data_IF_172093374121
#
_entry.id   IF_172093374121
#
_cell.length_a   1.000
_cell.length_b   1.000
_cell.length_c   1.000
_cell.angle_alpha   90.00
_cell.angle_beta   90.00
_cell.angle_gamma   90.00
#
_symmetry.space_group_name_H-M   'P 1'
#
loop_
_entity.id
_entity.type
_entity.pdbx_description
1 polymer ?
#
# COMPACT_ATOMS: atom_id res chain seq x y z
N UNK A 1 -6.36 4.18 41.71
CA UNK A 1 -5.37 5.09 40.67
C UNK A 1 -5.10 3.49 40.44
N UNK A 2 -5.58 2.46 39.84
CA UNK A 2 -4.90 1.26 38.73
C UNK A 2 -6.03 0.90 38.02
N UNK A 3 -7.21 1.03 38.60
CA UNK A 3 -8.38 0.69 37.48
C UNK A 3 -9.20 1.28 36.44
N UNK A 4 -7.76 2.73 36.29
CA UNK A 4 -8.31 3.73 35.23
C UNK A 4 -7.08 3.63 33.57
N UNK A 5 -6.12 2.41 34.20
CA UNK A 5 -5.05 2.11 33.45
C UNK A 5 -5.57 1.08 31.97
N UNK A 6 -6.58 0.09 32.72
CA UNK A 6 -6.70 -1.22 31.73
C UNK A 6 -7.84 -0.52 30.89
N UNK A 7 -8.80 0.38 31.08
CA UNK A 7 -9.84 1.23 30.51
C UNK A 7 -8.84 1.49 29.38
N UNK A 8 -8.50 2.37 29.57
CA UNK A 8 -7.48 3.09 28.47
C UNK A 8 -7.09 2.15 27.28
N UNK A 9 -6.40 0.54 27.56
CA UNK A 9 -5.85 -0.09 26.46
C UNK A 9 -7.13 -1.00 25.94
N UNK A 10 -8.32 -1.11 26.52
CA UNK A 10 -8.98 -1.73 26.03
C UNK A 10 -9.76 -0.79 25.17
N UNK A 11 -10.07 0.36 25.03
CA UNK A 11 -10.61 1.50 24.22
C UNK A 11 -9.91 1.82 22.61
N UNK A 12 -8.45 1.88 23.05
CA UNK A 12 -7.50 1.58 22.14
C UNK A 12 -7.28 0.65 20.72
N UNK A 13 -7.95 -0.54 21.09
CA UNK A 13 -8.09 -1.78 20.01
C UNK A 13 -9.49 -1.67 19.60
N UNK A 14 -10.66 -0.63 19.95
CA UNK A 14 -11.66 -0.40 19.09
C UNK A 14 -11.66 0.67 18.21
N UNK A 15 -10.72 1.65 18.49
CA UNK A 15 -10.50 2.33 17.33
C UNK A 15 -9.40 2.33 16.21
N UNK A 16 -9.74 1.05 15.60
CA UNK A 16 -9.50 0.43 14.63
C UNK A 16 -8.99 1.03 13.14
N UNK A 17 -8.39 0.74 12.44
CA UNK A 17 -8.21 1.29 11.17
C UNK A 17 -8.79 3.06 10.65
N UNK A 18 -10.19 3.02 10.64
CA UNK A 18 -11.19 3.74 10.87
C UNK A 18 -10.79 4.54 11.57
N UNK A 19 -10.10 5.14 13.10
CA UNK A 19 -9.71 6.35 13.45
C UNK A 19 -8.31 6.64 12.60
N UNK A 20 -7.49 5.74 12.04
CA UNK A 20 -6.00 6.18 11.46
C UNK A 20 -6.92 6.76 10.15
N UNK A 21 -7.57 6.06 9.45
CA UNK A 21 -8.29 6.73 8.46
C UNK A 21 -8.44 8.31 8.72
N UNK A 22 -9.53 8.49 9.21
CA UNK A 22 -9.87 10.10 9.81
C UNK A 22 -8.62 10.96 9.72
N UNK A 23 -8.14 10.49 10.72
CA UNK A 23 -6.47 11.14 10.89
C UNK A 23 -5.69 11.45 10.22
N UNK A 24 -5.46 10.50 9.66
CA UNK A 24 -4.55 10.71 8.05
C UNK A 24 -5.16 11.19 7.36
N UNK A 25 -6.94 11.35 6.60
CA UNK A 25 -7.32 12.36 5.86
C UNK A 25 -7.22 14.09 6.49
N UNK A 26 -7.30 14.14 7.65
CA UNK A 26 -7.20 15.67 8.22
C UNK A 26 -5.29 16.29 7.81
N UNK A 27 -4.36 15.12 7.97
CA UNK A 27 -2.81 15.10 7.53
C UNK A 27 -2.59 15.68 5.70
N UNK A 28 -3.78 14.67 5.17
CA UNK A 28 -3.49 15.00 3.66
C UNK A 28 -4.27 16.27 3.00
N UNK A 29 -5.77 16.37 3.96
CA UNK A 29 -6.35 17.92 4.14
C UNK A 29 -5.13 19.38 3.53
N UNK A 30 -4.31 19.20 4.80
CA UNK A 30 -3.60 19.93 4.40
C UNK A 30 -2.12 19.88 3.42
N UNK A 31 -2.10 18.94 2.38
CA UNK A 31 -0.96 18.96 1.80
C UNK A 31 -1.62 19.02 0.03
N UNK A 32 -2.74 20.22 -0.28
CA UNK A 32 -3.12 20.08 -1.33
C UNK A 32 -4.03 19.25 -2.33
N UNK A 33 -5.42 19.11 -2.10
CA UNK A 33 -6.43 18.61 -2.99
C UNK A 33 -6.27 17.33 -3.36
N UNK A 34 -6.63 16.16 -3.28
CA UNK A 34 -6.93 15.26 -4.36
C UNK A 34 -8.43 14.47 -2.97
N UNK A 35 -8.42 13.17 -3.98
CA UNK A 35 -10.27 12.64 -3.31
C UNK A 35 -9.77 12.00 -1.78
N UNK A 36 -9.51 12.22 -0.93
CA UNK A 36 -9.15 11.55 0.09
C UNK A 36 -10.43 10.50 0.49
N UNK A 37 -11.46 10.11 -0.07
CA UNK A 37 -12.22 9.02 0.05
C UNK A 37 -11.89 7.66 -0.73
N UNK A 38 -10.85 7.93 -1.08
CA UNK A 38 -10.10 6.74 -2.04
C UNK A 38 -8.93 5.67 -1.29
N UNK A 39 -8.63 6.02 0.15
CA UNK A 39 -7.89 5.61 0.81
C UNK A 39 -8.63 4.11 1.40
N UNK A 40 -8.13 2.84 0.50
CA UNK A 40 -8.84 1.87 0.90
C UNK A 40 -8.24 0.67 0.94
N UNK A 41 -6.43 1.40 0.50
CA UNK A 41 -6.01 0.01 1.27
C UNK A 41 -4.87 1.32 1.87
N UNK A 42 -4.96 0.93 3.18
CA UNK A 42 -4.14 1.40 4.31
C UNK A 42 -3.61 0.23 5.35
N UNK A 43 -2.24 0.18 5.40
CA UNK A 43 -1.65 -0.93 6.60
C UNK A 43 -0.80 -0.29 7.43
N UNK A 44 -0.86 0.00 8.58
CA UNK A 44 0.52 -0.12 9.43
C UNK A 44 1.88 -0.78 9.47
N UNK A 45 2.98 -0.41 8.99
CA UNK A 45 4.10 -1.48 8.20
C UNK A 45 5.71 -0.69 9.02
N UNK A 46 6.45 -1.32 8.45
CA UNK A 46 8.03 -0.64 8.81
C UNK A 46 7.65 0.31 10.02
N UNK A 47 7.52 -0.30 11.13
CA UNK A 47 7.79 0.43 12.57
C UNK A 47 7.38 1.76 12.74
N UNK A 48 5.98 2.29 12.11
CA UNK A 48 5.12 2.95 12.56
C UNK A 48 4.65 4.31 11.43
N UNK A 49 5.17 3.88 9.98
CA UNK A 49 4.47 4.24 9.61
C UNK A 49 3.47 3.44 8.52
N UNK A 50 2.54 4.22 8.27
CA UNK A 50 1.26 3.66 7.09
C UNK A 50 1.23 3.96 6.15
N UNK A 51 1.24 2.79 5.26
CA UNK A 51 1.24 2.50 3.73
C UNK A 51 -0.51 2.62 2.39
N UNK A 52 -0.16 3.44 1.72
CA UNK A 52 -1.82 3.82 1.36
C UNK A 52 -1.46 4.06 -0.04
N UNK A 53 -2.60 3.90 -0.82
CA UNK A 53 -2.88 4.59 -2.26
C UNK A 53 -3.27 5.79 -1.92
N UNK A 54 -2.94 6.61 -2.56
CA UNK A 54 -3.26 8.03 -2.81
C UNK A 54 -3.07 8.69 -3.71
N UNK A 55 -3.70 9.42 -4.39
CA UNK A 55 -3.79 10.61 -5.36
C UNK A 55 -3.35 11.85 -5.19
N UNK A 56 -2.26 12.10 -5.44
CA UNK A 56 -2.12 13.89 -5.27
C UNK A 56 -2.69 14.86 -6.23
N UNK A 57 -3.45 14.63 -7.51
CA UNK A 57 -3.77 15.41 -8.48
C UNK A 57 -2.69 15.69 -9.48
N UNK A 58 -1.25 15.28 -9.30
CA UNK A 58 -0.14 15.45 -10.21
C UNK A 58 -0.08 14.58 -10.54
N UNK A 59 0.45 13.37 -9.75
CA UNK A 59 1.28 11.67 -10.05
C UNK A 59 -0.31 10.69 -10.50
N UNK A 60 -1.39 11.03 -9.85
CA UNK A 60 -2.44 10.05 -10.04
C UNK A 60 -2.23 8.92 -8.76
N UNK A 61 -3.57 7.99 -8.52
CA UNK A 61 -3.14 7.17 -7.50
C UNK A 61 -1.67 6.34 -7.53
N UNK A 62 -1.05 6.37 -6.70
CA UNK A 62 0.12 5.75 -6.30
C UNK A 62 0.65 5.38 -4.78
N UNK A 63 1.58 5.36 -4.69
CA UNK A 63 2.14 4.36 -3.48
C UNK A 63 2.79 5.65 -2.37
N UNK A 64 1.83 5.79 -1.27
CA UNK A 64 2.09 6.85 -0.34
C UNK A 64 2.58 6.44 0.70
N UNK A 65 3.22 6.85 1.75
CA UNK A 65 3.79 6.60 2.87
C UNK A 65 3.11 7.50 3.74
N UNK A 66 3.09 7.70 5.25
CA UNK A 66 2.86 8.61 6.14
C UNK A 66 3.58 8.09 8.34
N UNK A 67 3.58 9.05 8.56
CA UNK A 67 4.17 9.09 9.96
C UNK A 67 3.16 9.55 10.62
N UNK A 68 2.05 9.82 10.05
CA UNK A 68 0.77 10.45 10.63
C UNK A 68 1.11 11.80 10.87
N UNK A 69 2.64 12.46 9.99
CA UNK A 69 2.16 13.74 10.50
C UNK A 69 2.60 15.03 9.05
N UNK A 70 2.14 15.98 8.52
CA UNK A 70 2.54 16.46 7.11
C UNK A 70 3.85 16.52 6.59
N UNK A 71 4.93 15.97 7.22
CA UNK A 71 6.41 16.51 6.95
C UNK A 71 6.82 14.75 6.80
N UNK A 72 6.46 13.96 7.36
CA UNK A 72 6.79 12.64 7.24
C UNK A 72 5.52 11.87 6.16
N UNK A 73 4.55 12.73 5.48
CA UNK A 73 4.11 12.07 4.62
C UNK A 73 4.20 12.21 3.55
N UNK A 74 4.60 11.32 2.76
CA UNK A 74 5.20 11.79 1.02
C UNK A 74 4.84 10.24 0.18
N UNK A 75 4.52 11.04 -1.25
CA UNK A 75 4.85 9.25 -2.30
C UNK A 75 6.12 8.71 -2.26
N UNK A 76 6.13 7.20 -2.32
CA UNK A 76 7.26 6.28 -2.08
C UNK A 76 8.18 6.60 -3.24
N UNK A 77 7.18 6.34 -4.64
CA UNK A 77 7.32 6.69 -5.68
C UNK A 77 6.26 6.62 -6.73
N UNK A 78 6.69 7.96 -7.84
CA UNK A 78 5.43 7.23 -9.31
C UNK A 78 5.86 6.10 -9.88
N UNK A 79 4.89 5.30 -9.71
CA UNK A 79 4.91 4.08 -10.39
C UNK A 79 4.44 4.14 -11.79
N UNK A 80 3.20 4.66 -12.03
CA UNK A 80 2.97 5.18 -13.58
C UNK A 80 3.04 6.66 -13.51
N UNK A 81 4.27 7.05 -14.20
CA UNK A 81 4.83 8.04 -14.36
C UNK A 81 3.89 9.31 -14.70
N UNK A 82 3.74 10.07 -14.71
CA UNK A 82 2.95 11.67 -14.30
C UNK A 82 1.78 11.35 -14.10
N UNK A 83 0.55 11.59 -14.34
CA UNK A 83 -1.00 12.27 -14.02
C UNK A 83 -1.88 10.51 -14.65
N UNK A 84 -0.76 9.13 -14.66
CA UNK A 84 -1.67 7.96 -14.56
C UNK A 84 -1.35 7.52 -13.39
N UNK A 85 -2.70 6.56 -13.45
CA UNK A 85 -2.87 5.88 -11.95
C UNK A 85 -2.10 4.37 -11.77
N UNK A 86 -1.15 3.95 -11.19
CA UNK A 86 -0.45 3.35 -10.71
C UNK A 86 -1.60 1.77 -9.74
N UNK A 87 -2.29 2.68 -8.83
CA UNK A 87 -3.24 1.63 -8.41
C UNK A 87 -2.76 0.69 -7.43
N UNK A 88 -1.72 1.29 -6.43
CA UNK A 88 -1.37 0.18 -5.83
C UNK A 88 -2.48 -0.54 -4.72
N UNK A 89 -2.37 -1.44 -4.72
CA UNK A 89 -3.54 -2.55 -3.74
C UNK A 89 -2.99 -3.72 -3.27
N UNK A 90 -3.46 -4.33 -2.60
CA UNK A 90 -3.27 -5.76 -2.08
C UNK A 90 -2.28 -5.56 -1.12
N UNK A 91 -1.83 -4.49 -0.30
CA UNK A 91 -0.66 -4.75 0.66
C UNK A 91 -0.31 -5.27 1.76
N UNK A 92 0.84 -6.19 1.57
CA UNK A 92 1.12 -7.04 2.52
C UNK A 92 2.45 -6.55 3.04
N UNK A 93 2.75 -6.40 4.41
CA UNK A 93 4.12 -6.35 4.82
C UNK A 93 4.58 -7.91 5.19
N UNK A 94 5.73 -8.29 4.89
CA UNK A 94 6.64 -9.02 5.06
C UNK A 94 7.73 -8.92 4.66
N UNK A 95 8.73 -9.39 6.03
CA UNK A 95 10.21 -9.64 6.10
C UNK A 95 10.58 -8.06 6.08
N UNK A 96 10.06 -7.15 6.89
CA UNK A 96 10.41 -5.38 6.40
C UNK A 96 10.36 -5.27 5.07
N UNK A 97 9.46 -5.39 4.64
CA UNK A 97 9.21 -5.29 3.08
C UNK A 97 7.62 -5.10 2.74
N UNK A 98 7.18 -4.06 2.09
CA UNK A 98 6.18 -4.27 1.23
C UNK A 98 5.73 -4.59 0.31
N UNK A 99 4.81 -5.45 -0.39
CA UNK A 99 4.28 -6.46 -1.23
C UNK A 99 3.38 -6.02 -1.76
N UNK A 100 2.44 -5.93 -2.64
CA UNK A 100 1.70 -5.18 -3.34
C UNK A 100 1.29 -4.85 -4.75
N UNK A 101 0.11 -5.15 -5.44
CA UNK A 101 -0.21 -5.15 -6.79
C UNK A 101 0.09 -3.33 -6.95
N UNK A 102 0.57 -3.44 -8.23
CA UNK A 102 0.48 -1.65 -9.34
C UNK A 102 0.80 -1.87 -10.55
N UNK A 103 0.44 -1.34 -11.83
CA UNK A 103 0.41 -1.37 -12.88
C UNK A 103 1.23 0.18 -13.17
N UNK A 104 2.26 -0.07 -14.13
CA UNK A 104 3.59 1.28 -13.97
C UNK A 104 3.59 1.65 -15.68
N UNK A 105 1.96 0.94 -16.18
CA UNK A 105 1.89 0.99 -17.66
C UNK A 105 2.51 0.91 -18.71
N UNK A 106 3.43 -0.06 -18.36
CA UNK A 106 4.34 -0.82 -19.06
C UNK A 106 3.95 -2.24 -19.48
N UNK A 107 4.01 -2.54 -17.76
CA UNK A 107 3.70 -4.67 -17.78
C UNK A 107 2.62 -4.66 -17.44
N UNK A 108 1.66 -3.85 -17.28
CA UNK A 108 0.16 -3.96 -16.28
C UNK A 108 0.43 -4.51 -15.11
N UNK A 109 -1.07 -4.79 -14.28
CA UNK A 109 -0.61 -5.15 -13.01
C UNK A 109 -0.26 -5.96 -12.86
N UNK A 110 1.23 -6.02 -11.95
CA UNK A 110 1.81 -6.84 -11.42
C UNK A 110 2.11 -6.82 -10.01
N UNK A 111 3.19 -7.66 -9.11
CA UNK A 111 3.72 -7.88 -8.03
C UNK A 111 4.49 -6.71 -8.20
N UNK A 112 4.73 -5.89 -7.03
CA UNK A 112 5.61 -5.08 -6.91
C UNK A 112 5.83 -5.42 -5.19
N UNK A 113 7.71 -4.52 -4.85
CA UNK A 113 8.21 -4.63 -3.62
C UNK A 113 8.73 -3.12 -3.11
N UNK A 114 8.34 -2.78 -1.81
CA UNK A 114 9.38 -1.44 -1.43
C UNK A 114 9.93 -1.78 -0.01
N UNK A 115 11.07 -1.10 0.29
CA UNK A 115 11.35 -0.80 1.68
C UNK A 115 10.84 0.72 2.62
N UNK A 116 10.02 1.10 1.69
CA UNK A 116 9.59 2.34 1.94
C UNK A 116 10.37 3.37 1.50
N UNK A 117 11.35 3.25 0.69
CA UNK A 117 12.21 4.06 -0.23
C UNK A 117 12.51 4.30 -1.52
N UNK A 118 12.43 4.98 -2.35
CA UNK A 118 11.97 4.62 -3.70
C UNK A 118 13.45 4.17 -4.55
N UNK A 119 14.80 3.91 -3.99
CA UNK A 119 15.02 3.07 -4.38
C UNK A 119 15.36 1.82 -4.17
N UNK A 120 14.77 1.33 -3.27
CA UNK A 120 13.88 0.12 -2.39
C UNK A 120 12.82 -0.51 -3.22
N UNK A 121 11.72 0.77 -4.10
CA UNK A 121 10.72 0.59 -5.11
C UNK A 121 10.98 -0.27 -6.19
N UNK A 122 10.42 -1.36 -6.79
CA UNK A 122 10.93 -2.15 -7.84
C UNK A 122 9.69 -3.71 -8.13
N UNK A 123 9.56 -3.63 -9.49
CA UNK A 123 8.83 -4.84 -9.82
C UNK A 123 9.47 -5.95 -9.24
N UNK A 124 9.10 -6.68 -8.25
CA UNK A 124 9.27 -8.06 -7.93
C UNK A 124 8.82 -9.07 -8.92
N UNK A 125 8.00 -9.42 -9.18
CA UNK A 125 8.01 -10.36 -10.63
C UNK A 125 7.07 -10.13 -11.50
N UNK A 126 7.41 -10.03 -12.82
CA UNK A 126 6.66 -9.78 -14.00
C UNK A 126 5.73 -11.13 -14.69
N UNK A 127 4.66 -11.72 -13.75
CA UNK A 127 4.28 -12.66 -14.21
C UNK A 127 3.56 -12.99 -15.14
N UNK A 128 3.10 -11.93 -15.87
CA UNK A 128 2.67 -11.59 -17.55
C UNK A 128 3.49 -10.94 -18.53
N UNK A 129 4.49 -11.98 -18.78
CA UNK A 129 5.80 -10.64 -19.87
C UNK A 129 5.07 -9.91 -20.45
N UNK A 130 5.14 -8.09 -20.71
CA UNK A 130 4.73 -7.56 -21.30
C UNK A 130 3.71 -6.26 -21.14
N UNK A 131 2.40 -6.11 -21.25
CA UNK A 131 1.50 -5.13 -20.92
C UNK A 131 0.08 -5.90 -20.72
N UNK A 132 0.55 -7.42 -20.04
CA UNK A 132 -0.77 -8.29 -19.65
C UNK A 132 -0.81 -8.17 -18.03
N UNK A 133 -2.23 -7.64 -17.41
CA UNK A 133 -1.84 -7.60 -16.10
C UNK A 133 -1.75 -9.24 -16.06
N UNK A 134 -1.81 -9.54 -14.33
CA UNK A 134 -1.40 -10.86 -13.63
C UNK A 134 -2.59 -11.03 -12.70
N UNK A 135 -3.44 -9.65 -12.34
CA UNK A 135 -4.17 -9.76 -11.45
C UNK A 135 -3.95 -10.10 -9.89
N UNK A 136 -2.51 -9.54 -9.32
CA UNK A 136 -2.15 -9.55 -8.08
C UNK A 136 -3.42 -9.50 -7.33
N UNK A 137 -3.86 -10.82 -6.06
CA UNK A 137 -5.06 -10.79 -5.30
C UNK A 137 -3.82 -11.82 -3.89
N UNK A 138 -4.78 -11.25 -2.81
CA UNK A 138 -5.11 -12.60 -2.07
C UNK A 138 -3.40 -12.60 -0.80
N UNK A 139 -2.72 -11.20 -1.46
CA UNK A 139 -1.10 -11.25 -0.76
C UNK A 139 -1.33 -11.74 0.55
N UNK A 140 -0.94 -12.69 1.18
CA UNK A 140 -0.54 -12.72 2.51
C UNK A 140 0.94 -13.34 2.86
N UNK A 141 0.95 -13.38 4.49
CA UNK A 141 2.52 -14.16 4.77
C UNK A 141 2.31 -14.91 5.75
N UNK A 142 2.56 -15.58 5.64
CA UNK A 142 2.77 -17.17 6.64
C UNK A 142 4.19 -18.14 6.67
N UNK A 143 4.71 -18.07 7.54
CA UNK A 143 5.80 -18.64 7.97
C UNK A 143 7.12 -19.23 7.17
N UNK A 144 7.17 -17.45 7.17
CA UNK A 144 8.63 -16.94 6.37
C UNK A 144 8.21 -16.72 4.92
N UNK A 145 7.02 -17.15 4.48
CA UNK A 145 6.60 -17.34 2.67
C UNK A 145 5.49 -16.49 2.83
N UNK A 146 5.53 -15.50 1.18
CA UNK A 146 4.78 -14.58 1.03
C UNK A 146 3.92 -15.41 0.24
N UNK A 147 2.69 -15.63 -0.39
CA UNK A 147 1.52 -15.78 -1.22
C UNK A 147 0.71 -15.24 -1.45
N UNK A 148 0.32 -15.20 -2.60
CA UNK A 148 -0.36 -14.69 -3.47
C UNK A 148 -1.34 -15.33 -4.99
N UNK A 149 -2.09 -15.19 -4.74
CA UNK A 149 -3.21 -15.52 -6.29
C UNK A 149 -2.53 -14.62 -8.04
N UNK A 150 -2.10 -15.00 -8.91
CA UNK A 150 -2.17 -14.36 -10.21
C UNK A 150 -2.60 -15.38 -11.34
N UNK A 151 -3.17 -14.62 -12.02
CA UNK A 151 -3.48 -14.94 -13.79
C UNK A 151 -2.31 -15.28 -14.61
N UNK A 152 -1.37 -16.61 -14.99
CA UNK A 152 -0.36 -16.03 -15.90
C UNK A 152 -0.81 -17.03 -17.37
N UNK A 153 -0.39 -16.14 -18.25
CA UNK A 153 -1.18 -16.40 -19.30
C UNK A 153 -0.31 -17.94 -20.18
N UNK A 154 0.34 -18.49 -19.42
CA UNK A 154 1.32 -19.95 -19.20
C UNK A 154 0.09 -20.78 -18.96
N UNK A 155 -0.28 -20.86 -17.55
CA UNK A 155 -1.26 -21.81 -16.76
C UNK A 155 -2.38 -20.75 -15.71
N UNK A 156 -3.73 -21.25 -16.08
CA UNK A 156 -4.65 -20.59 -15.03
C UNK A 156 -3.82 -20.19 -13.37
N UNK A 157 -4.63 -19.63 -12.88
CA UNK A 157 -4.22 -19.65 -11.46
C UNK A 157 -3.44 -20.36 -10.45
N UNK A 158 -2.37 -20.06 -10.67
CA UNK A 158 -1.19 -20.09 -9.63
C UNK A 158 -1.20 -19.41 -8.34
N UNK A 159 -1.01 -20.34 -7.24
CA UNK A 159 -1.15 -20.01 -5.50
C UNK A 159 0.84 -19.99 -5.75
N UNK A 160 1.61 -19.18 -5.50
CA UNK A 160 3.03 -19.31 -5.12
C UNK A 160 3.69 -18.40 -3.69
#
# INVERSE_FOLDING_TARGET
MLLLLVQSVVTAQKEGIGHVKKELGKVLSGLNGADHRSIRWLIPALSGQYFFNHDDGVHGAELWQSDMTPFGTRLVKDIAEGAKDGYPHHLCEHDRRIFFAADDGVHGEELWVTDGTEAGTYLAVDVNPGAAASHVSDTTACGGFLFFGALSNEDGFEMR
#
